data_IF_611725539226
#
_entry.id   IF_611725539226
#
_cell.length_a   1.000
_cell.length_b   1.000
_cell.length_c   1.000
_cell.angle_alpha   90.00
_cell.angle_beta   90.00
_cell.angle_gamma   90.00
#
_symmetry.space_group_name_H-M   'P 1'
#
loop_
_entity.id
_entity.type
_entity.pdbx_description
1 polymer ?
#
# COMPACT_ATOMS: atom_id res chain seq x y z
N UNK A 1 24.74 23.64 2.03
CA UNK A 1 24.07 23.82 0.81
C UNK A 1 25.01 22.30 0.16
N UNK A 2 24.06 21.44 -0.29
CA UNK A 2 24.63 20.46 -1.31
C UNK A 2 25.64 21.06 -2.62
N UNK A 3 26.40 20.71 -2.92
CA UNK A 3 27.37 21.13 -3.79
C UNK A 3 27.27 20.42 -5.13
N UNK A 4 26.45 19.01 -4.85
CA UNK A 4 26.05 18.13 -5.68
C UNK A 4 25.26 18.06 -7.28
N UNK A 5 25.64 17.81 -8.21
CA UNK A 5 24.91 17.59 -9.18
C UNK A 5 23.69 16.75 -9.12
N UNK A 6 22.43 16.60 -8.55
CA UNK A 6 21.39 15.83 -9.03
C UNK A 6 21.16 14.96 -10.59
N UNK A 7 20.85 14.43 -10.57
CA UNK A 7 20.22 13.41 -11.58
C UNK A 7 19.82 13.20 -11.42
N UNK A 8 18.25 12.97 -12.19
CA UNK A 8 17.35 12.29 -12.54
C UNK A 8 17.14 11.00 -13.04
N UNK A 9 17.19 9.88 -12.19
CA UNK A 9 17.24 8.64 -12.38
C UNK A 9 16.52 8.36 -14.26
N UNK A 10 16.75 7.61 -14.61
CA UNK A 10 15.73 7.42 -16.08
C UNK A 10 14.52 6.58 -15.48
N UNK A 11 13.78 6.84 -15.89
CA UNK A 11 12.46 6.00 -15.79
C UNK A 11 12.46 4.84 -16.79
N UNK A 12 12.32 3.58 -15.61
CA UNK A 12 12.09 2.10 -16.10
C UNK A 12 10.89 1.59 -15.81
N UNK A 13 9.99 0.65 -16.80
CA UNK A 13 9.01 -0.02 -16.21
C UNK A 13 9.40 -1.03 -14.66
N UNK A 14 8.70 -1.41 -13.95
CA UNK A 14 8.97 -2.77 -13.24
C UNK A 14 8.77 -3.82 -14.03
N UNK A 15 9.99 -4.53 -14.10
CA UNK A 15 9.30 -5.96 -14.69
C UNK A 15 8.20 -7.20 -14.27
N UNK A 16 7.24 -7.26 -14.82
CA UNK A 16 6.07 -8.08 -14.56
C UNK A 16 6.75 -9.82 -14.23
N UNK A 17 6.53 -9.68 -13.00
CA UNK A 17 7.36 -11.51 -12.78
C UNK A 17 6.54 -12.17 -13.16
N UNK A 18 6.59 -13.66 -13.52
CA UNK A 18 5.90 -15.01 -13.68
C UNK A 18 5.27 -15.83 -13.13
N UNK A 19 5.63 -15.59 -12.22
CA UNK A 19 4.99 -16.30 -11.20
C UNK A 19 5.00 -17.83 -10.62
N UNK A 20 6.03 -18.37 -12.47
CA UNK A 20 6.25 -19.85 -12.43
C UNK A 20 6.14 -20.82 -11.09
N UNK A 21 5.57 -21.71 -11.54
CA UNK A 21 5.54 -23.04 -10.96
C UNK A 21 7.16 -23.29 -10.08
N UNK A 22 7.25 -23.11 -8.79
CA UNK A 22 8.46 -23.33 -8.03
C UNK A 22 9.22 -22.07 -7.72
N UNK A 23 8.92 -21.11 -8.80
CA UNK A 23 9.63 -19.76 -8.73
C UNK A 23 9.67 -18.91 -7.12
N UNK A 24 10.64 -18.28 -6.63
CA UNK A 24 10.12 -17.66 -5.06
C UNK A 24 9.71 -16.69 -4.92
N UNK A 25 8.95 -16.03 -5.95
CA UNK A 25 8.19 -15.27 -5.99
C UNK A 25 6.47 -15.81 -5.42
N UNK A 26 6.33 -16.89 -6.30
CA UNK A 26 5.16 -17.69 -6.19
C UNK A 26 5.14 -18.27 -4.58
N UNK A 27 6.22 -18.56 -4.21
CA UNK A 27 6.27 -19.41 -2.91
C UNK A 27 5.78 -17.99 -1.79
N UNK A 28 6.89 -16.86 -2.34
CA UNK A 28 6.69 -15.74 -1.40
C UNK A 28 5.14 -15.08 -0.97
N UNK A 29 4.45 -14.93 -2.27
CA UNK A 29 3.03 -14.78 -2.53
C UNK A 29 1.70 -15.36 -2.18
N UNK A 30 2.32 -16.43 -1.91
CA UNK A 30 1.37 -17.85 -1.78
C UNK A 30 1.36 -18.20 -0.34
N UNK A 31 2.62 -17.89 0.27
CA UNK A 31 2.97 -18.10 1.97
C UNK A 31 1.77 -16.86 2.54
N UNK A 32 2.09 -15.18 1.57
CA UNK A 32 1.36 -14.63 2.25
C UNK A 32 0.37 -14.16 2.24
N UNK A 33 -0.36 -14.85 0.67
CA UNK A 33 -1.72 -15.02 0.60
C UNK A 33 -2.57 -15.76 2.19
N UNK A 34 -1.69 -17.06 2.23
CA UNK A 34 -2.42 -18.23 3.26
C UNK A 34 -2.12 -17.11 5.10
N UNK A 35 -1.19 -16.48 4.72
CA UNK A 35 -1.10 -16.01 6.13
C UNK A 35 -2.46 -14.50 6.54
N UNK A 36 -2.57 -13.86 5.12
CA UNK A 36 -3.56 -13.10 5.38
C UNK A 36 -4.70 -13.52 5.20
N UNK A 37 -5.47 -14.75 4.23
CA UNK A 37 -6.66 -14.90 4.48
C UNK A 37 -7.26 -16.17 5.38
N UNK A 38 -6.34 -16.36 6.54
CA UNK A 38 -6.31 -16.76 7.78
C UNK A 38 -5.99 -15.88 8.96
N UNK A 39 -5.97 -14.44 9.00
CA UNK A 39 -5.67 -13.34 9.86
C UNK A 39 -6.78 -12.62 9.77
N UNK A 40 -6.88 -11.83 10.78
CA UNK A 40 -7.81 -11.07 11.26
C UNK A 40 -7.12 -9.43 11.15
N UNK A 41 -7.51 -8.75 10.49
CA UNK A 41 -6.73 -7.66 9.71
C UNK A 41 -8.06 -6.14 10.43
N UNK A 42 -7.32 -5.36 11.06
CA UNK A 42 -7.74 -4.43 11.21
C UNK A 42 -7.33 -2.85 10.49
N UNK A 43 -8.30 -2.57 9.77
CA UNK A 43 -8.05 -1.40 8.60
C UNK A 43 -8.33 -0.34 9.37
N UNK A 44 -7.59 0.40 10.09
CA UNK A 44 -7.93 1.86 10.66
C UNK A 44 -7.53 3.01 9.84
N UNK A 45 -7.97 4.23 9.90
CA UNK A 45 -7.73 5.53 9.36
C UNK A 45 -6.66 5.79 9.77
N UNK A 46 -5.60 6.38 8.67
CA UNK A 46 -4.54 6.76 9.36
C UNK A 46 -4.44 8.29 9.20
N UNK A 47 -4.67 9.11 10.15
CA UNK A 47 -4.72 10.84 10.05
C UNK A 47 -3.34 11.18 11.30
N UNK A 48 -2.60 12.18 11.03
CA UNK A 48 -1.84 12.78 11.53
C UNK A 48 -0.82 11.88 11.87
N UNK A 49 -0.22 10.99 11.05
CA UNK A 49 1.18 9.69 11.94
C UNK A 49 0.50 8.82 12.72
N UNK A 50 -1.05 9.07 12.96
CA UNK A 50 -1.33 7.80 14.16
C UNK A 50 -2.78 7.01 13.51
N UNK A 51 -3.12 5.68 13.74
CA UNK A 51 -3.93 4.92 13.20
C UNK A 51 -5.65 5.31 14.46
N UNK A 52 -6.50 5.36 13.71
CA UNK A 52 -7.44 6.33 14.43
C UNK A 52 -8.69 4.78 13.89
N UNK A 53 -9.30 4.88 14.78
CA UNK A 53 -10.60 4.17 15.05
C UNK A 53 -11.90 4.86 15.13
N UNK A 54 -13.13 4.82 14.42
CA UNK A 54 -14.45 5.20 14.72
C UNK A 54 -15.31 3.92 15.44
N UNK A 55 -15.97 4.22 16.41
CA UNK A 55 -17.35 3.44 17.08
C UNK A 55 -17.99 2.26 15.68
N UNK A 56 -18.02 2.58 14.31
CA UNK A 56 -18.50 2.29 13.39
C UNK A 56 -17.43 1.36 12.48
N UNK A 57 -17.47 0.15 12.20
CA UNK A 57 -16.77 -0.62 11.51
C UNK A 57 -17.80 -1.54 10.56
N UNK A 58 -17.09 -2.05 9.48
CA UNK A 58 -17.83 -2.85 8.68
C UNK A 58 -16.27 -4.28 8.46
N UNK A 59 -17.43 -5.17 8.22
CA UNK A 59 -16.65 -6.67 7.77
C UNK A 59 -15.98 -6.33 6.31
N UNK A 60 -14.88 -6.84 6.18
CA UNK A 60 -13.80 -6.93 4.89
C UNK A 60 -14.47 -8.41 4.59
N UNK A 61 -15.00 -9.10 3.18
CA UNK A 61 -14.77 -10.10 2.79
C UNK A 61 -14.76 -10.20 1.61
N UNK A 62 -13.67 -11.42 0.95
CA UNK A 62 -12.74 -11.29 -0.41
C UNK A 62 -14.49 -11.80 -1.31
N UNK A 63 -13.98 -10.95 -2.42
CA UNK A 63 -15.48 -11.05 -3.60
C UNK A 63 -15.74 -12.63 -4.12
N UNK A 64 -15.02 -13.59 -3.40
CA UNK A 64 -14.92 -14.79 -3.87
C UNK A 64 -15.58 -15.66 -2.97
N UNK A 65 -15.41 -15.53 -1.86
CA UNK A 65 -15.96 -16.11 -0.41
C UNK A 65 -16.68 -14.88 0.43
N UNK A 66 -17.92 -14.78 0.10
CA UNK A 66 -18.50 -14.04 1.09
C UNK A 66 -18.79 -14.57 2.39
N UNK A 67 -18.54 -15.30 3.03
CA UNK A 67 -18.50 -16.36 3.87
C UNK A 67 -17.93 -15.81 5.04
N UNK A 68 -16.34 -15.45 4.35
CA UNK A 68 -14.98 -15.38 5.24
C UNK A 68 -14.79 -14.29 5.15
N UNK A 69 -14.41 -13.93 6.53
CA UNK A 69 -14.19 -12.44 7.10
C UNK A 69 -12.58 -12.44 7.46
N UNK A 70 -11.77 -11.75 6.47
CA UNK A 70 -10.89 -11.34 6.58
C UNK A 70 -10.22 -10.10 7.55
N UNK A 71 -10.94 -9.38 8.04
CA UNK A 71 -11.19 -8.11 9.15
C UNK A 71 -12.65 -7.25 8.71
N UNK A 72 -11.64 -5.97 9.27
CA UNK A 72 -12.95 -5.30 9.60
C UNK A 72 -11.93 -3.87 9.40
N UNK A 73 -12.94 -2.21 8.12
CA UNK A 73 -12.35 -0.93 8.12
C UNK A 73 -13.23 -0.45 9.19
N UNK A 74 -12.89 0.90 9.44
CA UNK A 74 -14.07 2.02 10.56
C UNK A 74 -14.19 2.77 9.38
N UNK A 75 -15.39 3.28 9.70
CA UNK A 75 -15.71 4.17 8.59
C UNK A 75 -15.99 5.35 9.54
N UNK A 76 -15.34 6.57 8.46
CA UNK A 76 -15.27 8.17 8.79
C UNK A 76 -15.82 8.50 9.49
N UNK A 77 -16.25 9.57 10.44
CA UNK A 77 -16.72 10.49 10.65
C UNK A 77 -16.35 11.78 10.68
N UNK A 78 -17.57 12.81 10.30
CA UNK A 78 -17.24 14.24 10.34
C UNK A 78 -16.11 14.92 11.03
N UNK A 79 -15.76 14.10 11.76
CA UNK A 79 -14.65 14.81 12.66
C UNK A 79 -12.92 13.99 12.52
N UNK A 80 -13.45 13.00 11.98
CA UNK A 80 -12.03 12.73 11.21
C UNK A 80 -11.64 13.20 9.96
N UNK A 81 -12.37 13.54 8.88
CA UNK A 81 -12.31 14.15 8.04
C UNK A 81 -11.87 15.55 8.05
N UNK A 82 -12.49 16.51 9.49
CA UNK A 82 -12.06 17.60 9.67
C UNK A 82 -10.33 17.52 10.04
N UNK A 83 -10.04 16.70 10.78
CA UNK A 83 -8.91 16.22 11.66
C UNK A 83 -7.28 16.06 10.13
N UNK A 84 -8.02 15.18 9.41
CA UNK A 84 -6.73 15.20 8.48
C UNK A 84 -6.95 16.63 7.42
N UNK A 85 -7.58 16.92 7.05
CA UNK A 85 -7.86 18.34 6.62
C UNK A 85 -6.67 19.21 7.06
N UNK A 86 -7.42 19.39 8.17
CA UNK A 86 -6.30 20.36 9.44
C UNK A 86 -4.83 19.68 9.48
N UNK A 87 -4.78 18.33 9.75
CA UNK A 87 -3.51 17.46 9.44
C UNK A 87 -2.65 18.14 8.29
N UNK A 88 -3.31 18.17 7.27
CA UNK A 88 -3.09 17.71 5.95
C UNK A 88 -2.35 19.81 5.91
N UNK A 89 -2.72 20.65 6.01
CA UNK A 89 -2.99 21.94 6.38
C UNK A 89 -1.69 22.26 7.01
N UNK A 90 -1.63 21.89 8.46
CA UNK A 90 -0.07 22.58 8.97
C UNK A 90 1.18 21.35 8.52
N UNK A 91 0.77 20.48 7.93
CA UNK A 91 1.89 19.67 6.98
C UNK A 91 2.51 20.71 5.43
N UNK A 92 1.38 21.22 5.05
CA UNK A 92 1.93 22.09 4.18
C UNK A 92 3.26 23.10 3.85
N UNK A 93 3.14 23.89 4.67
CA UNK A 93 4.25 24.70 4.90
C UNK A 93 5.52 24.07 4.74
N UNK A 94 5.64 22.99 5.48
CA UNK A 94 6.87 21.92 5.61
C UNK A 94 7.21 21.56 4.46
N UNK A 95 5.84 20.73 3.78
CA UNK A 95 6.51 20.14 2.64
C UNK A 95 6.84 21.15 1.41
N UNK A 96 6.03 22.36 1.19
CA UNK A 96 6.68 23.29 0.59
C UNK A 96 7.60 23.60 0.45
N UNK A 97 8.57 24.20 2.03
CA UNK A 97 10.03 24.18 1.79
C UNK A 97 10.86 23.35 1.29
N UNK A 98 10.56 21.99 1.58
CA UNK A 98 11.54 20.79 0.91
C UNK A 98 11.80 21.01 -0.63
N UNK A 99 13.12 20.60 -0.69
CA UNK A 99 13.71 20.99 -2.20
C UNK A 99 12.98 19.87 -2.95
N UNK A 100 12.90 20.04 -4.29
CA UNK A 100 12.00 18.85 -5.28
C UNK A 100 13.21 17.74 -5.08
N UNK A 101 14.75 17.63 -5.38
CA UNK A 101 14.98 16.92 -4.98
C UNK A 101 14.69 15.46 -3.58
N UNK A 102 14.34 16.35 -2.34
CA UNK A 102 14.12 15.75 -1.43
C UNK A 102 12.72 14.50 -1.38
N UNK A 103 11.44 15.96 -1.35
CA UNK A 103 10.41 15.43 -1.94
C UNK A 103 10.66 13.95 -3.49
N UNK A 104 11.33 13.94 -4.17
CA UNK A 104 11.38 12.98 -5.06
C UNK A 104 11.82 11.94 -4.56
N UNK A 105 12.68 11.81 -3.84
CA UNK A 105 13.82 10.84 -3.23
C UNK A 105 12.56 9.89 -2.23
N UNK A 106 11.52 11.00 -1.35
CA UNK A 106 10.44 10.14 -0.66
C UNK A 106 9.63 8.98 -1.78
N UNK A 107 9.44 9.47 -2.89
CA UNK A 107 8.16 8.94 -4.10
C UNK A 107 9.70 7.37 -4.40
N UNK A 108 10.87 7.52 -5.00
CA UNK A 108 11.33 6.84 -5.49
C UNK A 108 11.87 5.52 -4.14
N UNK A 109 11.97 6.34 -3.07
CA UNK A 109 12.09 5.64 -1.92
C UNK A 109 10.37 4.39 -1.61
N UNK A 110 9.34 4.71 -1.55
CA UNK A 110 8.69 4.40 -2.00
C UNK A 110 8.47 3.15 -3.20
N UNK A 111 8.61 3.80 -4.60
CA UNK A 111 8.93 2.30 -5.53
C UNK A 111 9.63 1.38 -5.13
N UNK A 112 10.63 1.98 -4.33
CA UNK A 112 11.85 0.81 -4.28
C UNK A 112 11.21 -0.44 -3.12
N UNK A 113 10.62 0.17 -1.76
CA UNK A 113 9.49 -0.80 -1.00
C UNK A 113 8.67 -1.41 -1.78
N UNK A 114 7.87 -0.96 -2.72
CA UNK A 114 6.65 -1.69 -3.64
C UNK A 114 6.88 -2.64 -4.16
N UNK A 115 8.11 -2.24 -5.36
CA UNK A 115 8.67 -3.17 -6.00
C UNK A 115 9.80 -4.48 -5.81
N UNK A 116 10.17 -4.31 -4.39
CA UNK A 116 11.10 -5.17 -3.39
C UNK A 116 10.08 -5.79 -2.35
N UNK A 117 10.65 -5.36 -1.14
CA UNK A 117 10.13 -6.34 0.58
C UNK A 117 8.43 -6.00 0.10
N UNK A 118 7.71 -4.67 -0.14
CA UNK A 118 6.41 -5.27 -0.02
C UNK A 118 5.57 -5.86 -1.13
N UNK A 119 6.21 -6.33 -1.96
CA UNK A 119 5.35 -6.61 -3.28
C UNK A 119 4.84 -8.11 -3.19
N UNK A 120 5.12 -9.07 -2.80
CA UNK A 120 4.51 -9.88 -2.39
C UNK A 120 3.07 -9.32 -1.57
N UNK A 121 3.10 -9.08 -0.71
CA UNK A 121 2.27 -8.00 0.35
C UNK A 121 0.82 -7.69 -0.03
N UNK A 122 1.37 -6.68 -1.28
CA UNK A 122 0.84 -5.90 -1.89
C UNK A 122 -0.18 -7.12 -2.79
N UNK A 123 0.32 -7.34 -3.49
CA UNK A 123 0.19 -8.65 -4.60
C UNK A 123 -1.46 -9.64 -3.31
N UNK A 124 -0.77 -10.36 -2.50
CA UNK A 124 -1.60 -10.88 -1.50
C UNK A 124 -2.56 -10.38 -1.73
N UNK A 125 -2.76 -9.35 -0.95
CA UNK A 125 -3.72 -8.26 -0.41
C UNK A 125 -4.91 -7.60 -1.31
N UNK A 126 -4.43 -7.53 -2.71
CA UNK A 126 -4.72 -7.29 -3.72
C UNK A 126 -6.09 -8.42 -4.32
N UNK A 127 -5.21 -9.74 -4.43
CA UNK A 127 -5.41 -11.03 -4.84
C UNK A 127 -6.81 -11.48 -3.71
N UNK A 128 -6.69 -11.19 -2.72
CA UNK A 128 -7.76 -11.38 -1.84
C UNK A 128 -8.93 -10.20 -1.77
N UNK A 129 -8.77 -9.14 -1.46
CA UNK A 129 -9.48 -7.50 -1.29
C UNK A 129 -10.46 -7.85 -3.30
N UNK A 130 -9.74 -8.17 -4.32
CA UNK A 130 -10.67 -7.93 -5.44
C UNK A 130 -10.51 -9.17 -6.21
N UNK A 131 -10.14 -10.13 -5.45
CA UNK A 131 -10.98 -11.59 -6.50
C UNK A 131 -9.34 -11.65 -7.62
N UNK A 132 -8.53 -11.11 -7.13
CA UNK A 132 -7.63 -11.48 -8.82
C UNK A 132 -6.92 -11.92 -8.50
N UNK A 133 -6.47 -12.50 -10.32
CA UNK A 133 -5.08 -13.62 -10.12
C UNK A 133 -3.68 -12.87 -10.04
N UNK A 134 -2.72 -13.56 -9.85
CA UNK A 134 -1.60 -12.97 -9.22
C UNK A 134 -0.90 -12.22 -10.38
N UNK A 135 -1.10 -12.81 -11.37
CA UNK A 135 -1.12 -11.66 -12.76
C UNK A 135 -1.53 -10.52 -12.53
N UNK A 136 -2.85 -10.48 -12.42
CA UNK A 136 -3.63 -8.82 -12.69
C UNK A 136 -2.99 -8.19 -11.18
N UNK A 137 -3.17 -8.75 -10.62
CA UNK A 137 -2.50 -7.85 -8.94
C UNK A 137 -1.06 -7.42 -8.95
N UNK A 138 -0.24 -8.30 -10.09
CA UNK A 138 1.22 -8.14 -10.15
C UNK A 138 0.74 -6.75 -11.18
N UNK A 139 0.16 -6.58 -12.25
CA UNK A 139 0.22 -5.73 -12.69
C UNK A 139 -0.14 -4.04 -12.41
N UNK A 140 -1.34 -4.56 -11.58
CA UNK A 140 -1.93 -3.23 -10.62
C UNK A 140 -1.82 -2.80 -9.87
N UNK A 141 -0.84 -3.37 -9.18
CA UNK A 141 -0.39 -3.11 -7.86
C UNK A 141 1.26 -2.90 -7.32
N UNK A 142 1.78 -3.60 -8.25
CA UNK A 142 3.03 -3.71 -8.06
C UNK A 142 3.92 -3.05 -8.99
N UNK A 143 3.82 -3.04 -10.39
CA UNK A 143 4.42 -2.71 -12.01
C UNK A 143 3.53 -1.07 -12.07
N UNK A 144 2.44 -0.70 -11.45
CA UNK A 144 2.05 0.70 -12.13
C UNK A 144 1.87 1.64 -10.44
#
# INVERSE_FOLDING_TARGET
MSTGFFKVPKAKNEPVKSYAPNSPERKLVLEQYKNMFNSYTKVSMYINGMDVQSKNSKPINPPHDHKKVVGEYYLAEKKHVKDAIESSLNAKANWESMSWENRSAIFLRAAELIAGPYRHIINAATMIGQSKTVHQAEIDAACE
#
